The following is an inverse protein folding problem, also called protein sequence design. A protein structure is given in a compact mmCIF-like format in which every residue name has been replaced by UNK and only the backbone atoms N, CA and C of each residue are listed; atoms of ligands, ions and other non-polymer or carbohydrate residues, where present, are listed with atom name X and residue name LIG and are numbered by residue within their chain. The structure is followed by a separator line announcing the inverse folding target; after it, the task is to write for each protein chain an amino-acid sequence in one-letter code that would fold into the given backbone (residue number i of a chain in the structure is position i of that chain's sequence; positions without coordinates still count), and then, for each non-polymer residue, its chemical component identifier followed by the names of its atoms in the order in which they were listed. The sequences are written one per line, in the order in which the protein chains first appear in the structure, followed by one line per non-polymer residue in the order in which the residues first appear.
data_IF_845790110201
#
_entry.id   IF_845790110201
#
_cell.length_a   1.000
_cell.length_b   1.000
_cell.length_c   1.000
_cell.angle_alpha   90.00
_cell.angle_beta   90.00
_cell.angle_gamma   90.00
#
_symmetry.space_group_name_H-M   'P 1'
#
loop_
_entity.id
_entity.type
_entity.pdbx_description
1 polymer ?
#
# COMPACT_ATOMS: atom_id res chain seq x y z
N UNK A 1 -4.68 7.39 6.82
CA UNK A 1 -5.89 7.22 6.13
C UNK A 1 -6.18 8.83 5.08
N UNK A 2 -6.37 8.28 3.29
CA UNK A 2 -6.67 9.03 2.71
C UNK A 2 -7.95 8.65 1.64
N UNK A 3 -9.26 9.35 1.15
CA UNK A 3 -9.77 9.31 0.43
C UNK A 3 -9.72 9.81 -1.03
N UNK A 4 -10.01 8.90 -1.65
CA UNK A 4 -9.94 9.62 -2.92
C UNK A 4 -11.22 9.02 -4.49
N UNK A 5 -11.74 9.97 -5.20
CA UNK A 5 -12.51 9.34 -5.70
C UNK A 5 -12.17 8.81 -7.36
N UNK A 6 -12.25 7.97 -7.58
CA UNK A 6 -11.41 7.34 -8.68
C UNK A 6 -12.13 7.16 -10.34
N UNK A 7 -13.66 7.25 -10.36
CA UNK A 7 -14.46 7.68 -11.22
C UNK A 7 -15.98 8.00 -10.92
N UNK A 8 -16.37 8.73 -11.53
CA UNK A 8 -17.65 9.67 -11.48
C UNK A 8 -18.35 9.31 -12.58
N UNK A 9 -19.17 8.96 -13.45
CA UNK A 9 -20.20 9.17 -14.08
C UNK A 9 -21.60 9.38 -13.85
N UNK A 10 -22.17 10.15 -15.15
CA UNK A 10 -23.64 10.53 -15.13
C UNK A 10 -23.91 11.16 -16.37
N UNK A 11 -25.34 11.03 -17.01
CA UNK A 11 -25.39 11.58 -18.38
C UNK A 11 -25.82 10.19 -19.38
N UNK A 12 -26.73 10.66 -20.32
CA UNK A 12 -26.92 9.54 -21.20
C UNK A 12 -26.17 9.72 -22.50
N UNK A 13 -25.22 10.46 -22.64
CA UNK A 13 -24.33 11.70 -23.46
C UNK A 13 -25.11 12.44 -24.57
N UNK A 14 -26.36 12.56 -24.36
CA UNK A 14 -27.25 13.70 -25.27
C UNK A 14 -27.22 15.16 -24.03
N UNK A 15 -27.36 16.06 -24.78
CA UNK A 15 -27.14 17.35 -24.22
C UNK A 15 -28.45 17.78 -23.57
N UNK A 16 -29.60 17.98 -24.14
CA UNK A 16 -30.63 17.69 -23.53
C UNK A 16 -31.95 16.25 -22.71
N UNK A 17 -30.89 15.45 -22.14
CA UNK A 17 -31.51 15.00 -21.13
C UNK A 17 -30.77 14.88 -19.82
N UNK A 18 -31.94 14.66 -18.93
CA UNK A 18 -31.35 15.11 -17.78
C UNK A 18 -31.11 13.38 -16.85
N UNK A 19 -29.90 13.24 -16.35
CA UNK A 19 -29.65 11.37 -15.86
C UNK A 19 -30.64 11.35 -14.76
N UNK A 20 -30.68 9.79 -14.87
CA UNK A 20 -31.79 9.14 -13.58
C UNK A 20 -30.84 8.50 -12.32
N UNK A 21 -29.51 9.04 -12.52
CA UNK A 21 -28.20 8.27 -11.83
C UNK A 21 -27.43 8.60 -11.85
N UNK A 22 -26.47 8.90 -10.76
CA UNK A 22 -24.72 8.79 -11.13
C UNK A 22 -24.60 7.92 -10.12
N UNK A 23 -23.04 7.65 -10.80
CA UNK A 23 -22.45 6.28 -10.23
C UNK A 23 -21.46 7.00 -9.78
N UNK A 24 -20.49 6.71 -8.52
CA UNK A 24 -19.09 6.87 -8.42
C UNK A 24 -18.19 5.88 -7.63
N UNK A 25 -16.87 5.83 -8.15
CA UNK A 25 -15.89 4.66 -7.28
C UNK A 25 -15.29 5.61 -6.37
N UNK A 26 -14.76 4.90 -5.49
CA UNK A 26 -13.42 5.83 -4.45
C UNK A 26 -13.07 4.46 -3.86
N UNK A 27 -11.67 5.08 -3.39
CA UNK A 27 -11.17 4.19 -2.31
C UNK A 27 -10.44 5.19 -1.39
N UNK A 28 -10.73 4.32 -0.47
CA UNK A 28 -9.81 4.41 0.98
C UNK A 28 -8.40 3.91 1.26
N UNK A 29 -8.04 4.58 1.28
CA UNK A 29 -6.37 3.96 1.80
C UNK A 29 -6.41 3.67 3.57
N UNK A 30 -6.64 3.27 4.30
CA UNK A 30 -6.55 3.88 5.74
C UNK A 30 -5.33 2.85 6.47
N UNK A 31 -4.86 3.62 7.67
CA UNK A 31 -4.38 2.83 8.28
C UNK A 31 -4.86 2.45 9.63
N UNK A 32 -4.17 1.88 10.33
CA UNK A 32 -4.09 0.85 11.88
C UNK A 32 -5.16 1.69 12.70
N UNK A 33 -5.09 2.80 12.63
CA UNK A 33 -5.78 3.95 13.67
C UNK A 33 -7.26 4.04 13.41
N UNK A 34 -7.81 3.23 12.38
CA UNK A 34 -9.64 3.28 12.29
C UNK A 34 -9.01 1.77 11.57
N UNK A 35 -10.78 1.17 11.64
CA UNK A 35 -11.18 -0.15 11.18
C UNK A 35 -12.21 0.31 10.00
N UNK A 36 -12.35 -1.00 8.86
CA UNK A 36 -13.44 -0.87 7.66
C UNK A 36 -14.61 -0.41 8.34
N UNK A 37 -14.99 -1.08 9.46
CA UNK A 37 -15.98 -1.04 10.29
C UNK A 37 -16.81 0.73 10.15
N UNK A 38 -15.70 1.47 10.83
CA UNK A 38 -15.89 2.36 11.20
C UNK A 38 -15.63 3.35 10.20
N UNK A 39 -15.11 3.29 9.19
CA UNK A 39 -14.93 4.36 7.69
C UNK A 39 -16.59 3.68 7.03
N UNK A 40 -16.92 2.71 7.08
CA UNK A 40 -18.55 1.96 6.37
C UNK A 40 -19.84 2.92 7.21
N UNK A 41 -19.50 3.06 8.63
CA UNK A 41 -20.52 3.36 9.96
C UNK A 41 -20.53 5.48 9.09
N UNK A 42 -19.12 5.85 9.34
CA UNK A 42 -18.95 7.53 9.23
C UNK A 42 -19.57 7.70 7.77
N UNK A 43 -19.56 6.90 6.67
CA UNK A 43 -20.14 6.90 5.22
C UNK A 43 -21.14 6.86 5.30
N UNK A 44 -21.50 5.85 5.58
CA UNK A 44 -22.96 5.95 6.20
C UNK A 44 -23.71 7.20 6.80
N UNK A 45 -23.19 7.38 7.42
CA UNK A 45 -23.77 8.47 8.58
C UNK A 45 -24.14 9.97 7.62
N UNK A 46 -22.62 10.33 6.82
CA UNK A 46 -22.75 11.75 6.01
C UNK A 46 -23.87 11.37 4.97
N UNK A 47 -24.62 10.16 4.13
CA UNK A 47 -25.14 9.58 3.66
C UNK A 47 -26.57 9.28 3.93
N UNK A 48 -26.80 9.49 5.19
CA UNK A 48 -28.07 8.94 5.94
C UNK A 48 -29.58 9.65 5.28
N UNK A 49 -29.11 11.17 4.66
CA UNK A 49 -30.14 11.99 4.05
C UNK A 49 -30.22 11.78 2.34
N UNK A 50 -29.49 10.87 1.62
CA UNK A 50 -29.37 10.84 0.32
C UNK A 50 -30.00 9.49 0.40
N UNK A 51 -30.93 9.43 -1.05
CA UNK A 51 -30.63 8.36 -1.75
C UNK A 51 -29.77 7.53 -2.36
N UNK A 52 -28.99 6.83 -1.87
CA UNK A 52 -27.70 6.08 -1.90
C UNK A 52 -27.54 4.67 -1.99
N UNK A 53 -27.20 4.01 -2.83
CA UNK A 53 -26.97 2.73 -2.89
C UNK A 53 -25.26 2.60 -2.62
N UNK A 54 -24.79 1.57 -2.19
CA UNK A 54 -23.43 1.70 -1.73
C UNK A 54 -23.02 0.26 -1.74
N UNK A 55 -22.57 -0.57 -2.30
CA UNK A 55 -21.74 -1.56 -2.16
C UNK A 55 -20.05 -1.16 -2.07
N UNK A 56 -19.68 -2.16 -1.23
CA UNK A 56 -18.45 -2.39 -0.27
C UNK A 56 -17.56 -3.54 -0.81
N UNK A 57 -16.25 -3.12 -1.56
CA UNK A 57 -14.94 -4.27 -1.30
C UNK A 57 -14.00 -4.03 -0.57
N UNK A 58 -13.58 -4.70 0.31
CA UNK A 58 -12.82 -4.67 1.52
C UNK A 58 -11.22 -5.67 0.53
N UNK A 59 -10.61 -4.48 -0.02
CA UNK A 59 -9.34 -5.47 -1.09
C UNK A 59 -8.50 -5.77 0.24
N UNK A 60 -8.11 -5.51 1.39
CA UNK A 60 -7.19 -5.86 2.42
C UNK A 60 -7.02 -4.46 3.79
N UNK A 61 -7.14 -5.67 5.07
CA UNK A 61 -6.49 -4.57 6.28
C UNK A 61 -5.10 -4.12 6.34
N UNK A 62 -4.75 -2.91 7.01
CA UNK A 62 -3.96 -2.35 7.11
C UNK A 62 -2.80 -3.76 8.14
N UNK A 63 -1.92 -3.18 7.49
CA UNK A 63 -0.78 -4.06 8.49
C UNK A 63 0.60 -3.15 8.74
N UNK A 64 1.17 -3.85 10.12
CA UNK A 64 2.38 -2.72 10.27
C UNK A 64 3.08 -4.06 11.48
N UNK A 65 4.40 -3.91 10.67
CA UNK A 65 5.67 -4.88 11.65
C UNK A 65 6.11 -3.59 12.49
N UNK A 66 6.00 -4.00 13.32
CA UNK A 66 6.75 -3.45 14.81
C UNK A 66 8.11 -3.67 14.63
N UNK A 67 9.28 -2.23 15.24
CA UNK A 67 10.70 -2.60 15.10
C UNK A 67 11.38 -3.59 15.79
N UNK A 68 11.74 -4.57 15.07
CA UNK A 68 12.68 -6.13 15.52
C UNK A 68 13.25 -6.68 14.62
N UNK A 69 14.04 -7.63 14.71
CA UNK A 69 15.09 -8.40 14.30
C UNK A 69 14.97 -8.21 12.88
N UNK A 70 14.05 -8.30 12.12
CA UNK A 70 13.63 -8.24 10.26
C UNK A 70 13.94 -6.68 10.04
N UNK A 71 13.85 -5.76 10.28
CA UNK A 71 13.79 -4.19 10.43
C UNK A 71 15.23 -4.28 10.78
N UNK A 72 15.86 -4.56 11.65
CA UNK A 72 17.00 -4.24 11.99
C UNK A 72 18.53 -4.76 11.04
N UNK A 73 18.17 -5.65 10.82
CA UNK A 73 18.90 -6.76 10.09
C UNK A 73 18.76 -5.81 8.35
N UNK A 74 17.56 -5.56 7.94
CA UNK A 74 17.36 -4.96 6.67
C UNK A 74 18.25 -3.51 6.67
N UNK A 75 17.79 -2.36 7.79
CA UNK A 75 18.66 -1.43 8.44
C UNK A 75 20.00 -1.49 7.97
N UNK A 76 20.69 -2.73 8.63
CA UNK A 76 21.78 -2.89 8.91
C UNK A 76 22.35 -3.13 7.59
N UNK A 77 21.86 -3.91 6.96
CA UNK A 77 22.09 -4.25 5.02
C UNK A 77 22.43 -3.57 4.74
N UNK A 78 21.71 -2.82 4.35
CA UNK A 78 21.29 -1.42 3.05
C UNK A 78 22.23 -0.54 3.71
N UNK A 79 22.50 0.07 5.41
CA UNK A 79 23.96 0.47 5.25
C UNK A 79 25.25 0.45 4.91
N UNK A 80 25.28 -0.85 5.02
CA UNK A 80 26.42 -1.33 4.79
C UNK A 80 26.63 -1.88 3.10
N UNK A 81 26.00 -1.74 2.98
CA UNK A 81 25.76 -2.37 1.15
C UNK A 81 26.04 -0.78 0.23
N UNK A 82 24.93 0.35 0.87
CA UNK A 82 25.00 1.36 -0.13
C UNK A 82 25.01 2.84 0.59
N UNK A 83 25.71 2.71 2.17
CA UNK A 83 25.87 3.52 3.29
C UNK A 83 24.80 5.06 2.97
N UNK A 84 23.60 4.20 2.81
CA UNK A 84 22.40 5.37 3.08
C UNK A 84 21.97 4.64 4.67
N UNK A 85 21.35 5.62 5.31
CA UNK A 85 20.42 5.82 6.00
C UNK A 85 19.09 4.85 5.96
N UNK A 86 18.08 4.05 5.84
CA UNK A 86 17.14 3.84 5.74
C UNK A 86 16.23 4.53 6.83
N UNK A 87 14.63 5.02 5.55
CA UNK A 87 13.80 5.39 6.40
C UNK A 87 12.59 4.56 6.20
N UNK A 88 11.64 4.13 7.13
CA UNK A 88 10.87 3.01 7.59
C UNK A 88 9.35 3.74 7.25
N UNK A 89 9.07 2.73 6.45
CA UNK A 89 7.62 3.93 5.77
C UNK A 89 6.59 3.29 5.53
N UNK A 90 4.89 3.62 5.54
CA UNK A 90 4.01 2.45 5.07
C UNK A 90 2.79 3.44 4.40
N UNK A 91 4.01 4.29 3.75
CA UNK A 91 3.29 4.90 2.67
C UNK A 91 3.39 4.21 1.29
N UNK A 92 3.04 4.66 0.18
CA UNK A 92 3.25 3.53 -1.11
C UNK A 92 1.37 2.74 -1.37
N UNK A 93 1.68 1.88 -1.36
CA UNK A 93 0.65 0.81 -2.76
C UNK A 93 0.20 -0.16 -1.09
N UNK A 94 -0.04 -1.40 -2.05
CA UNK A 94 -0.48 -2.48 -0.94
C UNK A 94 0.67 -3.62 -1.74
N UNK A 95 0.97 -4.78 -0.79
CA UNK A 95 1.46 -5.98 -1.04
C UNK A 95 0.27 -7.01 -0.02
N UNK A 96 1.25 -8.40 -1.07
CA UNK A 96 0.68 -9.43 -0.57
C UNK A 96 1.21 -9.72 1.25
N UNK A 97 2.25 -8.73 1.22
CA UNK A 97 2.54 -8.52 2.88
C UNK A 97 1.62 -9.12 3.78
N UNK A 98 0.07 -8.37 3.40
CA UNK A 98 -0.95 -8.22 3.99
C UNK A 98 -1.68 -9.75 4.33
N UNK A 99 -1.25 -10.78 3.67
CA UNK A 99 -1.67 -11.97 4.18
C UNK A 99 -0.58 -12.62 4.87
N UNK A 100 0.46 -12.54 4.65
CA UNK A 100 1.44 -12.87 5.39
C UNK A 100 1.59 -12.53 6.86
N UNK A 101 1.59 -11.29 7.50
CA UNK A 101 1.67 -10.54 8.45
C UNK A 101 0.38 -11.16 9.51
N UNK A 102 -1.15 -11.53 9.06
CA UNK A 102 -1.63 -12.27 10.14
C UNK A 102 -0.99 -13.64 10.56
N UNK A 103 -0.03 -14.01 10.11
CA UNK A 103 0.43 -15.40 10.64
C UNK A 103 1.15 -14.91 11.70
N UNK A 104 1.54 -13.66 12.00
CA UNK A 104 2.42 -13.72 12.99
C UNK A 104 4.25 -13.07 12.67
N UNK A 105 4.51 -13.60 11.44
CA UNK A 105 5.55 -12.99 10.74
C UNK A 105 5.90 -11.87 10.83
N UNK A 106 7.18 -11.30 10.97
CA UNK A 106 7.57 -10.36 10.68
C UNK A 106 7.49 -9.66 9.23
N UNK A 107 7.23 -8.94 8.93
CA UNK A 107 6.85 -8.28 7.14
C UNK A 107 7.58 -7.40 7.24
N UNK A 108 8.53 -7.35 5.40
CA UNK A 108 9.26 -5.85 5.50
C UNK A 108 9.02 -5.99 3.83
N UNK A 109 8.83 -4.48 3.19
CA UNK A 109 9.24 -5.24 1.79
C UNK A 109 10.06 -4.02 1.53
N UNK A 110 11.24 -4.40 0.56
CA UNK A 110 12.20 -3.83 0.26
C UNK A 110 12.29 -4.06 -1.34
N UNK A 111 13.13 -3.03 -1.84
CA UNK A 111 12.89 -3.37 -3.48
C UNK A 111 13.86 -2.02 -3.85
N UNK A 112 13.75 -2.10 -5.32
CA UNK A 112 14.36 -0.96 -6.24
C UNK A 112 13.50 0.38 -6.20
N UNK A 113 13.93 1.06 -6.87
CA UNK A 113 12.62 2.75 -7.27
C UNK A 113 11.22 2.40 -7.53
N UNK A 114 10.68 2.63 -7.00
CA UNK A 114 9.50 2.80 -7.76
C UNK A 114 8.87 3.43 -8.82
N UNK A 115 9.28 4.18 -8.91
CA UNK A 115 9.32 5.88 -9.68
C UNK A 115 8.80 5.33 -11.48
N UNK A 116 8.66 4.11 -11.93
CA UNK A 116 8.42 4.10 -13.11
C UNK A 116 7.46 3.05 -13.20
N UNK A 117 6.90 2.25 -11.96
CA UNK A 117 5.72 1.42 -12.05
C UNK A 117 4.74 1.83 -12.35
N UNK A 118 3.96 0.49 -13.45
CA UNK A 118 2.66 0.94 -14.23
C UNK A 118 2.41 2.18 -14.84
N UNK A 119 3.64 2.27 -15.56
CA UNK A 119 4.10 3.33 -16.73
C UNK A 119 4.47 2.98 -17.84
N UNK A 120 4.63 3.58 -19.12
CA UNK A 120 5.08 3.30 -20.45
C UNK A 120 6.85 3.49 -20.06
N UNK A 121 7.35 2.48 -20.29
CA UNK A 121 8.59 2.33 -20.54
C UNK A 121 9.80 2.14 -19.14
N UNK A 122 8.77 1.63 -18.38
CA UNK A 122 9.12 0.83 -17.06
C UNK A 122 10.56 0.50 -16.77
N UNK A 123 11.16 0.70 -15.81
CA UNK A 123 12.78 0.77 -16.02
C UNK A 123 13.52 0.36 -14.77
N UNK A 124 14.71 -0.11 -14.46
CA UNK A 124 15.28 0.19 -13.41
C UNK A 124 16.91 0.27 -13.78
N UNK A 125 17.72 0.55 -12.57
CA UNK A 125 18.80 0.91 -12.53
C UNK A 125 19.91 -0.54 -12.55
N UNK A 126 20.60 -0.83 -13.09
CA UNK A 126 21.25 -2.18 -13.32
C UNK A 126 22.02 -2.46 -11.55
N UNK A 127 22.70 -0.98 -11.17
CA UNK A 127 23.52 -0.94 -10.28
C UNK A 127 22.70 -1.05 -9.18
N UNK A 128 21.40 -0.63 -8.98
CA UNK A 128 20.59 -1.06 -7.91
C UNK A 128 19.78 -2.33 -7.39
N UNK A 129 20.05 -3.08 -8.69
CA UNK A 129 19.75 -4.56 -8.50
C UNK A 129 20.76 -5.08 -8.01
N UNK A 130 22.10 -4.77 -8.24
CA UNK A 130 23.26 -5.21 -7.92
C UNK A 130 23.08 -5.21 -6.70
N UNK A 131 23.17 -3.89 -5.98
CA UNK A 131 23.06 -3.71 -4.26
C UNK A 131 21.45 -4.54 -3.58
N UNK A 132 21.42 -4.37 -4.29
CA UNK A 132 19.69 -4.95 -3.85
C UNK A 132 19.87 -6.78 -3.43
N UNK A 133 20.69 -7.26 -4.43
CA UNK A 133 20.72 -8.46 -4.10
C UNK A 133 21.94 -8.80 -3.49
N UNK A 134 23.06 -8.17 -2.95
CA UNK A 134 24.00 -8.26 -2.25
C UNK A 134 23.10 -7.74 -0.80
N UNK A 135 22.09 -6.88 -0.61
CA UNK A 135 21.19 -6.42 0.61
C UNK A 135 20.97 -7.82 1.14
N UNK A 136 19.99 -8.37 0.32
CA UNK A 136 19.40 -9.57 0.67
C UNK A 136 20.04 -10.42 0.84
N UNK A 137 21.42 -10.53 0.99
CA UNK A 137 22.09 -11.69 1.27
C UNK A 137 22.55 -11.54 2.49
N UNK A 138 23.19 -10.01 2.96
CA UNK A 138 23.32 -9.73 3.99
C UNK A 138 22.38 -9.75 5.09
N UNK A 139 21.16 -9.45 4.77
CA UNK A 139 19.97 -9.77 5.67
C UNK A 139 19.67 -11.07 5.70
N UNK A 140 19.99 -12.02 4.88
CA UNK A 140 20.04 -13.38 5.46
C UNK A 140 21.13 -14.35 6.55
N UNK A 141 22.26 -13.37 5.55
CA UNK A 141 23.55 -13.34 6.72
C UNK A 141 23.21 -13.70 8.19
N UNK A 142 22.51 -12.10 8.34
CA UNK A 142 22.16 -11.61 9.58
C UNK A 142 21.43 -12.15 10.29
N UNK A 143 20.38 -12.75 9.89
CA UNK A 143 19.08 -13.42 10.42
C UNK A 143 19.36 -15.29 10.67
N UNK A 144 20.27 -15.66 9.71
CA UNK A 144 20.24 -17.13 9.96
C UNK A 144 21.42 -17.88 10.14
N UNK A 145 22.64 -17.10 10.38
CA UNK A 145 24.19 -17.18 10.60
C UNK A 145 24.31 -16.86 11.74
N UNK A 146 24.74 -17.27 12.92
CA UNK A 146 25.16 -17.29 14.12
C UNK A 146 26.72 -16.25 14.23
N UNK A 147 26.77 -14.95 14.17
CA UNK A 147 27.67 -14.07 14.96
C UNK A 147 28.82 -14.87 15.92
#
# INVERSE_FOLDING_TARGET
TTFQVSNVRAGTGADNVIPGSAEAWFNIRFSTEITAEQIQARVASVLENYRVEIDWRLSGQPFITPEGRLVDACKTAIKQVTGIDTQLSTGGGTSDGRFIAPTGAEVVELGVTNASIHQIDEHTNIEQLMQLKETYKQVLTSLLLDQ
#
